data_IF_982029920939
#
_entry.id   IF_982029920939
#
_cell.length_a   1.000
_cell.length_b   1.000
_cell.length_c   1.000
_cell.angle_alpha   90.00
_cell.angle_beta   90.00
_cell.angle_gamma   90.00
#
_symmetry.space_group_name_H-M   'P 1'
#
loop_
_entity.id
_entity.type
_entity.pdbx_description
1 polymer ?
#
# COMPACT_ATOMS: atom_id res chain seq x y z
N UNK A 1 -38.74 -6.45 -38.25
CA UNK A 1 -38.15 -7.63 -39.14
C UNK A 1 -36.36 -6.65 -38.77
N UNK A 2 -35.60 -6.66 -37.78
CA UNK A 2 -35.12 -7.66 -37.25
C UNK A 2 -34.90 -8.16 -35.48
N UNK A 3 -35.49 -9.28 -35.15
CA UNK A 3 -34.96 -9.46 -33.87
C UNK A 3 -33.84 -9.94 -33.42
N UNK A 4 -32.87 -9.32 -32.35
CA UNK A 4 -32.28 -9.85 -31.73
C UNK A 4 -32.57 -10.44 -30.52
N UNK A 5 -32.26 -12.00 -30.47
CA UNK A 5 -32.63 -13.47 -29.57
C UNK A 5 -31.43 -12.98 -28.30
N UNK A 6 -32.43 -13.29 -27.16
CA UNK A 6 -31.37 -13.62 -25.43
C UNK A 6 -31.25 -14.66 -25.80
N UNK A 7 -29.72 -15.11 -25.87
CA UNK A 7 -29.59 -16.43 -25.63
C UNK A 7 -28.95 -16.37 -23.42
N UNK A 8 -30.28 -17.47 -23.08
CA UNK A 8 -30.13 -17.84 -22.02
C UNK A 8 -29.35 -19.45 -21.92
N UNK A 9 -28.27 -19.28 -21.30
CA UNK A 9 -27.49 -21.01 -20.82
C UNK A 9 -28.20 -21.33 -19.82
N UNK A 10 -28.61 -22.76 -20.73
CA UNK A 10 -29.09 -23.62 -19.67
C UNK A 10 -28.18 -24.67 -19.29
N UNK A 11 -27.73 -24.98 -17.84
CA UNK A 11 -26.82 -25.80 -17.56
C UNK A 11 -27.97 -27.14 -17.51
N UNK A 12 -27.51 -28.53 -17.77
CA UNK A 12 -28.32 -29.58 -17.44
C UNK A 12 -28.32 -30.43 -16.05
N UNK A 13 -29.53 -30.58 -15.66
CA UNK A 13 -29.45 -31.18 -14.39
C UNK A 13 -28.69 -32.62 -14.44
N UNK A 14 -28.02 -32.94 -13.15
CA UNK A 14 -28.06 -34.29 -13.49
C UNK A 14 -28.29 -34.77 -11.94
N UNK A 15 -28.94 -35.66 -11.79
CA UNK A 15 -29.79 -36.95 -10.60
C UNK A 15 -28.57 -37.64 -10.42
N UNK A 16 -28.63 -37.89 -9.08
CA UNK A 16 -28.31 -39.33 -8.61
C UNK A 16 -26.66 -39.92 -8.04
N UNK A 17 -26.62 -40.09 -7.57
CA UNK A 17 -26.47 -41.36 -6.88
C UNK A 17 -26.01 -41.62 -4.90
N UNK A 18 -26.86 -42.35 -4.36
CA UNK A 18 -27.41 -42.56 -3.42
C UNK A 18 -26.11 -43.76 -3.08
N UNK A 19 -25.46 -43.45 -1.89
CA UNK A 19 -24.50 -44.73 -1.22
C UNK A 19 -24.25 -44.55 -0.07
N UNK A 20 -24.87 -44.80 1.33
CA UNK A 20 -24.27 -44.84 2.47
C UNK A 20 -24.17 -46.58 2.71
N UNK A 21 -22.69 -47.21 3.44
CA UNK A 21 -22.99 -47.35 4.78
C UNK A 21 -21.36 -47.64 5.73
N UNK A 22 -21.24 -46.82 7.02
CA UNK A 22 -20.84 -47.71 7.70
C UNK A 22 -19.90 -47.81 7.94
N UNK A 23 -18.91 -47.24 9.19
CA UNK A 23 -17.52 -47.75 9.49
C UNK A 23 -16.65 -46.69 10.58
N UNK A 24 -16.66 -46.71 11.05
CA UNK A 24 -15.93 -46.10 12.58
C UNK A 24 -14.49 -46.53 12.23
N UNK A 25 -13.39 -45.47 12.11
CA UNK A 25 -12.22 -45.65 12.70
C UNK A 25 -11.35 -44.33 12.81
N UNK A 26 -10.65 -43.42 14.34
CA UNK A 26 -10.50 -42.89 14.49
C UNK A 26 -8.89 -42.55 13.71
N UNK A 27 -8.69 -41.72 13.41
CA UNK A 27 -6.87 -41.32 12.68
C UNK A 27 -6.83 -39.88 12.34
N UNK A 28 -5.99 -39.06 13.11
CA UNK A 28 -5.41 -37.56 13.06
C UNK A 28 -4.77 -37.89 11.63
N UNK A 29 -5.53 -37.23 10.53
CA UNK A 29 -4.76 -36.67 9.44
C UNK A 29 -4.62 -35.21 9.51
N UNK A 30 -3.44 -34.87 10.39
CA UNK A 30 -2.78 -33.73 9.84
C UNK A 30 -2.66 -32.63 8.62
N UNK A 31 -4.07 -32.22 8.29
CA UNK A 31 -4.34 -31.91 7.03
C UNK A 31 -3.05 -30.96 6.25
N UNK A 32 -2.96 -31.35 5.12
CA UNK A 32 -1.85 -30.71 4.49
C UNK A 32 -2.67 -29.45 3.70
N UNK A 33 -2.93 -28.55 4.77
CA UNK A 33 -3.35 -27.49 4.78
C UNK A 33 -3.11 -26.97 3.18
N UNK A 34 -3.94 -26.71 2.17
CA UNK A 34 -3.54 -26.23 1.16
C UNK A 34 -3.22 -24.87 1.14
N UNK A 35 -2.57 -24.91 0.31
CA UNK A 35 -1.12 -23.47 0.54
C UNK A 35 -2.21 -22.15 0.51
N UNK A 36 -2.72 -21.05 1.24
CA UNK A 36 -2.95 -19.75 1.10
C UNK A 36 -2.76 -19.29 0.15
N UNK A 37 -2.81 -19.37 -1.44
CA UNK A 37 -2.80 -18.20 -2.41
C UNK A 37 -2.54 -17.12 -1.38
N UNK A 38 -1.67 -16.44 -1.30
CA UNK A 38 -1.96 -14.89 -0.97
C UNK A 38 -1.98 -14.16 -2.57
N UNK A 39 -3.12 -13.75 -2.29
CA UNK A 39 -3.68 -12.90 -3.33
C UNK A 39 -2.94 -11.89 -3.58
N UNK A 40 -2.05 -11.80 -4.40
CA UNK A 40 -1.37 -10.15 -5.07
C UNK A 40 -2.27 -9.28 -4.81
N UNK A 41 -1.66 -8.34 -3.84
CA UNK A 41 -2.57 -7.46 -3.06
C UNK A 41 -2.07 -6.04 -3.95
N UNK A 42 -3.67 -5.56 -4.59
CA UNK A 42 -3.17 -4.63 -5.32
C UNK A 42 -3.91 -3.13 -4.87
N UNK A 43 -3.43 -2.20 -5.00
CA UNK A 43 -4.10 -1.12 -4.03
C UNK A 43 -5.67 -0.52 -4.71
N UNK A 44 -6.34 -0.58 -3.73
CA UNK A 44 -7.81 -0.76 -4.66
C UNK A 44 -8.33 0.67 -4.89
N UNK A 45 -9.26 0.97 -5.59
CA UNK A 45 -9.44 2.48 -6.03
C UNK A 45 -9.80 3.50 -4.45
N UNK A 46 -10.28 2.42 -3.26
CA UNK A 46 -10.31 2.57 -2.13
C UNK A 46 -9.30 3.32 -1.51
N UNK A 47 -8.17 2.17 -0.96
CA UNK A 47 -6.78 2.72 -1.04
C UNK A 47 -6.10 3.51 -1.67
N UNK A 48 -6.49 4.01 -2.46
CA UNK A 48 -5.74 4.95 -3.74
C UNK A 48 -6.00 6.88 -2.99
N UNK A 49 -7.39 6.49 -2.77
CA UNK A 49 -8.13 7.53 -1.91
C UNK A 49 -7.73 7.93 -0.62
N UNK A 50 -7.53 7.12 0.17
CA UNK A 50 -7.16 7.00 1.44
C UNK A 50 -5.89 7.54 1.56
N UNK A 51 -4.77 7.39 1.04
CA UNK A 51 -3.71 7.51 0.54
C UNK A 51 -3.56 8.95 0.43
N UNK A 52 -4.08 9.02 -0.66
CA UNK A 52 -4.31 10.67 -0.99
C UNK A 52 -4.73 11.72 -0.15
N UNK A 53 -6.24 11.31 0.53
CA UNK A 53 -6.46 12.29 1.22
C UNK A 53 -5.88 12.04 2.43
N UNK A 54 -5.23 11.42 3.02
CA UNK A 54 -4.28 11.90 3.98
C UNK A 54 -2.92 12.51 4.09
N UNK A 55 -2.52 11.98 2.89
CA UNK A 55 -1.36 12.76 2.89
C UNK A 55 -1.36 14.54 2.45
N UNK A 56 -3.05 14.48 1.70
CA UNK A 56 -3.22 15.86 1.88
C UNK A 56 -3.93 16.80 3.07
N UNK A 57 -4.67 15.80 3.76
CA UNK A 57 -4.48 16.18 5.36
C UNK A 57 -3.61 16.66 5.83
N UNK A 58 -2.35 15.77 5.96
CA UNK A 58 -1.31 16.18 7.22
C UNK A 58 -0.50 17.07 6.50
N UNK A 59 -0.42 17.18 5.39
CA UNK A 59 0.33 18.80 4.52
C UNK A 59 -0.36 19.85 4.81
N UNK A 60 -1.58 19.88 5.19
CA UNK A 60 -2.33 20.71 5.37
C UNK A 60 -2.46 21.59 7.06
N UNK A 61 -1.83 20.44 7.98
CA UNK A 61 -1.98 20.68 8.92
C UNK A 61 -0.40 20.69 9.54
N UNK A 62 0.19 21.23 9.19
CA UNK A 62 2.12 20.98 9.33
C UNK A 62 2.11 22.02 10.33
N UNK A 63 3.35 21.76 11.61
CA UNK A 63 3.83 23.29 12.05
C UNK A 63 5.34 23.70 12.28
N UNK A 64 5.96 24.52 11.69
CA UNK A 64 5.15 25.64 11.48
C UNK A 64 4.45 25.40 10.45
N UNK A 65 3.45 26.55 9.97
CA UNK A 65 2.31 26.64 8.65
C UNK A 65 3.06 26.86 7.32
N UNK A 66 3.29 25.90 6.07
CA UNK A 66 3.96 26.46 4.90
C UNK A 66 3.43 27.20 4.21
N UNK A 67 3.93 28.07 3.65
CA UNK A 67 3.83 29.12 2.68
C UNK A 67 3.05 28.66 1.45
N UNK A 68 3.89 27.72 0.53
CA UNK A 68 3.78 26.86 -0.19
C UNK A 68 3.49 25.57 -0.71
N UNK A 69 2.51 24.99 0.46
CA UNK A 69 2.53 23.73 0.58
C UNK A 69 0.96 23.10 -0.79
N UNK A 70 2.08 22.55 -1.60
CA UNK A 70 1.26 22.00 -2.79
C UNK A 70 -0.11 21.24 -2.44
N UNK A 71 -0.93 21.53 -2.94
CA UNK A 71 -2.08 19.95 -3.26
C UNK A 71 -1.54 18.87 -3.97
N UNK A 72 -1.71 18.09 -3.65
CA UNK A 72 -1.40 16.26 -4.36
C UNK A 72 -2.04 15.96 -5.48
N UNK A 73 -1.84 15.18 -6.26
CA UNK A 73 -2.83 14.56 -7.09
C UNK A 73 -2.36 12.93 -6.99
N UNK A 74 -3.11 12.23 -7.38
CA UNK A 74 -3.07 10.87 -7.93
C UNK A 74 -1.83 10.97 -8.90
N UNK A 75 -0.80 10.56 -9.22
CA UNK A 75 -0.23 9.98 -10.82
C UNK A 75 -0.45 8.41 -11.49
N UNK A 76 -0.95 8.03 -12.55
CA UNK A 76 -1.31 6.63 -12.70
C UNK A 76 0.25 5.98 -12.94
N UNK A 77 1.27 6.93 -13.94
CA UNK A 77 2.57 6.69 -14.07
C UNK A 77 3.78 6.27 -12.77
N UNK A 78 3.42 7.08 -12.19
CA UNK A 78 3.95 6.85 -10.47
C UNK A 78 3.33 5.47 -9.60
N UNK A 79 2.05 5.40 -10.00
CA UNK A 79 1.44 4.09 -9.55
C UNK A 79 2.12 2.87 -10.35
N UNK A 80 2.26 2.72 -11.02
CA UNK A 80 2.45 1.27 -12.47
C UNK A 80 4.06 1.47 -11.85
N UNK A 81 4.92 2.29 -11.77
CA UNK A 81 6.28 2.45 -11.73
C UNK A 81 6.84 1.74 -10.34
N UNK A 82 5.77 2.39 -9.01
CA UNK A 82 6.21 1.72 -8.17
C UNK A 82 5.70 0.58 -7.67
N UNK A 83 4.64 -0.30 -8.27
CA UNK A 83 4.01 -1.31 -8.25
C UNK A 83 5.00 -2.03 -8.98
N UNK A 84 5.55 -1.75 -10.32
CA UNK A 84 6.71 -2.27 -11.03
C UNK A 84 7.63 -3.12 -9.97
N UNK A 85 8.66 -1.82 -9.23
CA UNK A 85 9.71 -2.06 -8.55
C UNK A 85 9.08 -2.88 -7.08
N UNK A 86 8.15 -2.59 -6.48
CA UNK A 86 7.48 -3.05 -5.42
C UNK A 86 7.30 -4.66 -5.69
N UNK A 87 7.10 -5.24 -7.11
CA UNK A 87 6.81 -6.89 -7.62
C UNK A 87 8.23 -7.33 -7.42
N UNK A 88 9.69 -7.04 -7.60
CA UNK A 88 10.79 -7.11 -7.62
C UNK A 88 10.83 -7.99 -6.29
N UNK A 89 10.33 -7.69 -5.16
CA UNK A 89 10.64 -8.06 -3.85
C UNK A 89 11.89 -7.61 -3.36
N UNK A 90 12.57 -6.48 -3.85
CA UNK A 90 14.04 -6.22 -3.16
C UNK A 90 13.86 -5.04 -2.18
N UNK A 91 14.27 -4.68 -0.73
CA UNK A 91 14.36 -3.61 0.48
C UNK A 91 15.23 -3.11 -0.31
N UNK A 92 15.01 -2.03 -1.19
CA UNK A 92 16.02 -0.90 -1.68
C UNK A 92 15.16 0.04 -2.16
N UNK A 93 15.69 1.11 -2.67
CA UNK A 93 15.43 2.41 -3.49
C UNK A 93 15.62 2.21 -4.67
N UNK A 94 14.22 2.43 -5.84
CA UNK A 94 15.06 2.50 -7.44
C UNK A 94 13.25 2.47 -8.15
N UNK A 95 13.46 2.13 -9.47
CA UNK A 95 14.77 1.98 -9.82
C UNK A 95 15.70 2.91 -10.63
N UNK A 96 16.99 3.07 -10.24
CA UNK A 96 18.46 4.38 -10.28
C UNK A 96 18.40 5.19 -11.19
N UNK A 97 17.31 4.69 -12.31
CA UNK A 97 17.13 6.26 -13.50
C UNK A 97 16.33 7.04 -12.80
N UNK A 98 15.25 6.57 -11.94
CA UNK A 98 13.93 8.04 -11.94
C UNK A 98 14.79 7.80 -10.77
N UNK A 99 15.52 7.65 -9.63
CA UNK A 99 15.75 8.01 -7.99
C UNK A 99 16.32 9.83 -8.04
N UNK A 100 16.93 10.03 -9.47
CA UNK A 100 17.42 11.21 -9.71
C UNK A 100 16.31 12.96 -9.72
N UNK A 101 15.02 12.45 -9.93
CA UNK A 101 13.62 12.81 -10.74
C UNK A 101 12.64 12.62 -10.02
N UNK A 102 12.37 11.54 -9.00
CA UNK A 102 11.40 11.21 -8.51
C UNK A 102 11.48 10.85 -6.92
N UNK A 103 11.09 10.90 -5.94
CA UNK A 103 11.39 10.52 -4.67
C UNK A 103 10.41 9.21 -4.15
N UNK A 104 11.04 8.59 -3.19
CA UNK A 104 10.53 7.59 -3.13
C UNK A 104 10.48 7.45 -1.28
N UNK A 105 8.88 6.61 -0.43
CA UNK A 105 8.54 6.42 0.58
C UNK A 105 8.38 4.88 0.38
N UNK A 106 9.23 3.98 0.95
CA UNK A 106 9.66 1.92 1.76
C UNK A 106 8.27 1.70 2.56
N UNK A 107 7.95 0.87 2.52
CA UNK A 107 7.55 0.66 4.13
C UNK A 107 7.34 -1.28 4.14
N UNK A 108 8.43 -2.15 4.96
CA UNK A 108 8.07 -3.22 4.31
C UNK A 108 7.37 -4.08 6.37
N UNK A 109 6.27 -5.15 6.36
CA UNK A 109 6.08 -5.90 7.27
C UNK A 109 5.92 -6.78 7.28
N UNK A 110 6.19 -7.86 8.05
CA UNK A 110 6.44 -9.17 8.96
C UNK A 110 4.83 -8.73 9.71
N UNK A 111 4.42 -10.65 10.05
CA UNK A 111 3.53 -10.72 11.44
C UNK A 111 2.17 -10.26 10.78
N UNK A 112 1.59 -9.45 11.93
CA UNK A 112 -0.03 -9.05 11.63
C UNK A 112 -0.03 -8.32 10.27
N UNK A 113 -1.05 -8.21 9.91
CA UNK A 113 -1.87 -7.67 8.59
C UNK A 113 -1.70 -5.71 9.49
N UNK A 114 -0.90 -5.12 8.76
CA UNK A 114 -1.15 -3.74 8.94
C UNK A 114 -2.23 -3.30 7.51
N UNK A 115 -2.59 -2.55 7.38
CA UNK A 115 -3.29 -1.62 6.48
C UNK A 115 -2.07 -0.84 4.90
N UNK A 116 -2.23 -0.61 4.55
CA UNK A 116 -1.60 0.45 3.90
C UNK A 116 -1.64 1.65 4.20
N UNK A 117 -3.01 2.20 4.82
CA UNK A 117 -3.23 3.57 5.28
C UNK A 117 -2.00 3.65 6.75
N UNK A 118 -1.95 2.71 7.30
CA UNK A 118 -1.35 2.81 8.57
C UNK A 118 0.72 2.45 8.41
N UNK A 119 1.02 1.91 7.11
CA UNK A 119 2.46 2.24 6.75
C UNK A 119 2.62 3.29 6.45
N UNK A 120 1.74 4.65 5.64
CA UNK A 120 1.27 6.03 5.46
C UNK A 120 1.34 6.56 6.51
N UNK A 121 0.94 6.58 7.19
CA UNK A 121 0.52 7.07 8.64
C UNK A 121 1.86 6.54 9.61
N UNK A 122 2.39 6.13 9.29
CA UNK A 122 4.00 5.64 9.94
C UNK A 122 5.17 6.28 9.32
N UNK A 123 5.18 6.82 8.15
CA UNK A 123 5.99 7.76 7.45
C UNK A 123 5.94 9.23 8.40
N UNK A 124 4.60 9.62 8.44
CA UNK A 124 4.37 11.07 9.01
C UNK A 124 4.52 11.22 10.35
N UNK A 125 4.61 9.87 11.04
CA UNK A 125 4.67 9.79 12.70
C UNK A 125 6.34 10.52 12.96
N UNK A 126 7.03 10.00 12.20
CA UNK A 126 8.47 10.53 11.85
C UNK A 126 8.24 12.25 12.67
N UNK A 127 7.31 12.88 12.55
CA UNK A 127 7.11 14.36 12.53
C UNK A 127 7.92 14.22 14.29
N UNK A 128 7.56 13.66 14.56
CA UNK A 128 7.58 13.53 16.52
C UNK A 128 9.20 13.71 16.71
N UNK A 129 10.38 13.64 15.92
CA UNK A 129 11.75 13.48 15.97
C UNK A 129 11.84 14.75 15.11
N UNK A 130 11.61 15.13 13.81
CA UNK A 130 12.09 16.52 13.22
C UNK A 130 11.86 17.33 13.76
N UNK A 131 12.33 18.34 13.62
CA UNK A 131 12.23 19.47 14.54
C UNK A 131 12.55 21.16 13.02
N UNK A 132 11.83 21.73 12.61
CA UNK A 132 11.10 22.56 11.41
C UNK A 132 12.99 23.72 11.89
N UNK A 133 13.97 23.98 11.08
CA UNK A 133 15.04 24.37 11.83
C UNK A 133 14.28 26.10 11.37
N UNK A 134 15.04 27.05 12.58
CA UNK A 134 14.50 28.86 12.77
C UNK A 134 15.40 28.80 11.33
N UNK A 135 14.83 30.29 10.76
CA UNK A 135 15.83 31.31 10.41
C UNK A 135 16.64 31.67 10.75
N UNK A 136 17.42 31.63 12.43
CA UNK A 136 18.93 32.26 12.42
C UNK A 136 19.41 31.15 12.13
N UNK A 137 19.38 29.77 12.10
CA UNK A 137 19.93 28.40 12.04
C UNK A 137 20.35 27.91 10.32
N UNK A 138 19.83 28.56 9.39
CA UNK A 138 20.41 28.61 8.45
C UNK A 138 20.99 29.54 7.36
N UNK A 139 22.31 29.06 7.63
CA UNK A 139 23.15 30.16 6.84
C UNK A 139 24.42 29.06 6.14
N UNK A 140 24.58 28.91 4.74
CA UNK A 140 23.81 29.65 3.95
C UNK A 140 22.65 28.26 3.72
N UNK A 141 22.72 26.96 4.24
CA UNK A 141 21.60 25.70 3.97
C UNK A 141 21.08 26.08 5.59
N UNK A 142 20.30 25.58 5.75
CA UNK A 142 19.45 24.85 6.80
C UNK A 142 19.34 23.31 7.37
N UNK A 143 20.27 23.26 8.64
CA UNK A 143 20.28 22.17 9.01
C UNK A 143 18.79 21.04 8.83
N UNK A 144 18.91 19.86 8.72
CA UNK A 144 18.32 18.62 8.71
C UNK A 144 17.99 18.19 10.35
N UNK A 145 17.04 18.41 11.42
CA UNK A 145 17.35 18.15 12.54
C UNK A 145 16.45 16.59 12.75
N UNK A 146 17.07 15.64 12.77
CA UNK A 146 15.83 14.28 13.21
C UNK A 146 16.61 14.04 14.35
N UNK A 147 16.09 13.85 15.56
CA UNK A 147 16.22 13.13 16.95
C UNK A 147 16.33 11.57 16.57
N UNK A 148 15.51 10.45 15.61
CA UNK A 148 15.03 9.41 15.65
C UNK A 148 16.28 9.28 14.76
N UNK A 149 15.76 7.90 14.02
CA UNK A 149 16.93 7.40 13.03
C UNK A 149 16.48 7.47 11.67
N UNK A 150 15.28 7.67 11.83
CA UNK A 150 14.63 8.60 10.51
C UNK A 150 14.12 9.46 10.43
N UNK A 151 13.85 10.66 9.78
CA UNK A 151 12.45 11.63 9.32
C UNK A 151 12.57 11.83 8.01
N UNK A 152 13.01 10.82 7.30
CA UNK A 152 13.46 11.29 5.64
C UNK A 152 12.01 11.18 4.40
N UNK A 153 11.06 10.19 5.57
CA UNK A 153 9.95 9.81 5.06
C UNK A 153 9.03 11.03 5.50
N UNK A 154 8.53 11.55 6.81
CA UNK A 154 8.10 12.55 6.88
C UNK A 154 8.49 13.64 6.03
N UNK A 155 9.76 14.07 6.01
CA UNK A 155 10.09 15.76 5.20
C UNK A 155 9.43 15.28 3.64
N UNK A 156 8.90 13.93 3.25
CA UNK A 156 8.94 13.34 2.25
C UNK A 156 7.11 13.54 1.98
N UNK A 157 6.46 13.52 3.11
CA UNK A 157 4.65 13.32 2.97
C UNK A 157 4.36 14.99 2.79
#
# INVERSE_FOLDING_TARGET
>A
WVTQLASSFLLPNATELLSTPGGTAAGLLWGVGVPRSRRKRYLSPHDMSMILDYHNQVRAHVSPPAANMEYMVWDERLARAAEAWAARCLWDHGPPELMKYVGQNLSIQSGRYRSVIDMVKSWHQEKQHYSFPHSHECNPRCPSKCSGSVCSHYTQV
#
